data_IF_387463189725
#
_entry.id   IF_387463189725
#
_cell.length_a   1.000
_cell.length_b   1.000
_cell.length_c   1.000
_cell.angle_alpha   90.00
_cell.angle_beta   90.00
_cell.angle_gamma   90.00
#
_symmetry.space_group_name_H-M   'P 1'
#
loop_
_entity.id
_entity.type
_entity.pdbx_description
1 polymer ?
#
# COMPACT_ATOMS: atom_id res chain seq x y z
N UNK A 1 -19.17 -7.39 11.64
CA UNK A 1 -17.91 -6.26 11.33
C UNK A 1 -16.76 -7.26 11.06
N UNK A 2 -16.25 -7.29 9.72
CA UNK A 2 -15.45 -8.00 9.26
C UNK A 2 -13.71 -7.70 9.94
N UNK A 3 -13.24 -8.67 10.28
CA UNK A 3 -11.53 -7.97 11.22
C UNK A 3 -10.22 -8.92 10.60
N UNK A 4 -9.43 -8.52 11.20
CA UNK A 4 -8.41 -9.19 10.63
C UNK A 4 -7.50 -9.81 11.82
N UNK A 5 -7.57 -10.81 12.16
CA UNK A 5 -6.66 -11.76 13.07
C UNK A 5 -5.09 -11.86 13.00
N UNK A 6 -4.22 -11.12 13.96
CA UNK A 6 -2.43 -11.30 13.68
C UNK A 6 -1.81 -11.33 14.90
N UNK A 7 -0.95 -12.32 14.04
CA UNK A 7 0.01 -12.79 15.45
C UNK A 7 1.60 -12.08 14.61
N UNK A 8 1.78 -11.27 15.55
CA UNK A 8 3.81 -10.72 15.42
C UNK A 8 4.70 -11.53 16.38
N UNK A 9 5.67 -12.07 15.57
CA UNK A 9 6.84 -12.43 16.88
C UNK A 9 8.05 -11.59 16.25
N UNK A 10 8.49 -11.29 17.45
CA UNK A 10 9.83 -10.33 17.13
C UNK A 10 11.01 -11.07 18.27
N UNK A 11 11.83 -10.89 17.48
CA UNK A 11 13.35 -11.88 17.45
C UNK A 11 14.10 -10.63 17.91
N UNK A 12 14.92 -10.87 19.16
CA UNK A 12 15.76 -10.11 19.44
C UNK A 12 17.43 -10.61 19.94
N UNK A 13 18.63 -10.52 19.65
CA UNK A 13 19.92 -10.83 19.91
C UNK A 13 20.08 -10.52 21.35
N UNK A 14 19.98 -9.23 21.92
CA UNK A 14 20.06 -9.07 23.27
C UNK A 14 19.07 -9.26 24.25
N UNK A 15 19.37 -9.39 25.21
CA UNK A 15 18.30 -10.53 26.26
C UNK A 15 17.39 -8.31 27.19
N UNK A 16 18.48 -7.46 27.16
CA UNK A 16 18.13 -6.14 27.25
C UNK A 16 17.05 -5.76 26.34
N UNK A 17 17.43 -5.69 25.10
CA UNK A 17 16.36 -5.09 24.24
C UNK A 17 15.24 -6.20 23.96
N UNK A 18 15.19 -7.36 24.87
CA UNK A 18 14.09 -8.20 24.26
C UNK A 18 13.32 -7.73 25.86
N UNK A 19 14.13 -7.65 27.03
CA UNK A 19 13.23 -7.59 28.06
C UNK A 19 12.33 -6.00 28.36
N UNK A 20 13.59 -4.85 27.63
CA UNK A 20 13.11 -3.52 27.33
C UNK A 20 11.76 -3.48 26.03
N UNK A 21 11.42 -4.27 25.39
CA UNK A 21 10.24 -4.40 23.97
C UNK A 21 9.19 -5.22 25.08
N UNK A 22 9.74 -6.37 26.02
CA UNK A 22 8.35 -6.63 26.83
C UNK A 22 7.55 -5.48 27.27
N UNK A 23 9.01 -5.16 28.52
CA UNK A 23 8.10 -4.23 29.29
C UNK A 23 7.42 -3.24 28.70
N UNK A 24 7.83 -2.73 27.81
CA UNK A 24 7.20 -1.41 26.68
C UNK A 24 5.61 -2.28 26.69
N UNK A 25 5.23 -3.16 26.11
CA UNK A 25 4.28 -3.65 25.72
C UNK A 25 3.44 -4.49 26.39
N UNK A 26 4.02 -4.54 27.61
CA UNK A 26 3.23 -5.39 29.04
C UNK A 26 2.84 -3.42 29.63
N UNK A 27 3.53 -2.87 29.86
CA UNK A 27 2.76 -1.25 30.30
C UNK A 27 1.60 -0.72 29.64
N UNK A 28 1.84 -1.03 28.47
CA UNK A 28 0.95 -0.14 26.88
C UNK A 28 -0.19 -1.27 27.48
N UNK A 29 -0.27 -2.70 27.69
CA UNK A 29 -1.19 -3.39 28.01
C UNK A 29 -2.12 -3.19 28.93
N UNK A 30 -1.14 -2.25 30.21
CA UNK A 30 -1.69 -2.31 31.51
C UNK A 30 -2.05 -0.60 31.34
N UNK A 31 -2.23 0.17 30.73
CA UNK A 31 -2.60 1.66 30.29
C UNK A 31 -1.83 2.33 30.88
N UNK A 32 -0.48 2.23 31.03
CA UNK A 32 0.63 2.91 31.66
C UNK A 32 1.60 3.23 30.70
N UNK A 33 0.90 4.57 30.04
CA UNK A 33 1.28 5.19 29.46
C UNK A 33 2.91 5.89 29.47
N UNK A 34 2.89 6.30 30.78
CA UNK A 34 3.73 6.65 31.05
C UNK A 34 5.16 5.76 31.61
N UNK A 35 5.25 5.19 31.41
CA UNK A 35 6.36 3.64 31.98
C UNK A 35 6.49 3.06 30.62
N UNK A 36 5.26 2.90 30.15
CA UNK A 36 5.48 2.88 28.08
C UNK A 36 5.95 3.24 27.26
N UNK A 37 6.15 4.81 27.90
CA UNK A 37 6.79 5.76 26.89
C UNK A 37 8.31 5.61 27.60
N UNK A 38 8.73 5.79 28.90
CA UNK A 38 9.86 5.60 29.25
C UNK A 38 10.72 4.22 28.69
N UNK A 39 9.81 3.21 28.59
CA UNK A 39 10.86 1.79 28.03
C UNK A 39 10.98 2.64 26.08
N UNK A 40 9.87 2.96 25.68
CA UNK A 40 10.13 3.33 24.17
C UNK A 40 11.30 4.44 23.96
N UNK A 41 11.55 5.18 25.01
CA UNK A 41 12.62 6.18 24.70
C UNK A 41 13.95 5.58 25.13
N UNK A 42 13.96 4.29 25.78
CA UNK A 42 15.06 3.43 25.68
C UNK A 42 15.35 3.21 23.96
N UNK A 43 14.10 2.76 23.00
CA UNK A 43 14.32 2.49 21.64
C UNK A 43 14.57 4.38 20.59
N UNK A 44 14.55 5.32 21.70
CA UNK A 44 14.50 6.45 20.64
C UNK A 44 12.84 6.53 19.87
N UNK A 45 12.18 6.25 20.43
CA UNK A 45 10.60 5.35 19.46
C UNK A 45 9.36 6.50 20.14
N UNK A 46 8.50 7.04 19.60
CA UNK A 46 7.15 6.94 20.26
C UNK A 46 6.83 5.64 20.29
N UNK A 47 5.54 5.72 21.34
CA UNK A 47 4.65 4.70 21.63
C UNK A 47 3.89 4.22 19.80
N UNK A 48 3.61 3.08 19.62
CA UNK A 48 3.21 2.59 18.65
C UNK A 48 1.50 3.16 18.58
N UNK A 49 1.01 4.17 17.63
CA UNK A 49 -0.08 4.62 17.76
C UNK A 49 -1.21 3.63 17.36
N UNK A 50 -1.01 2.72 16.81
CA UNK A 50 -1.70 1.47 16.35
C UNK A 50 -2.48 0.58 17.55
N UNK A 51 -1.75 0.90 18.90
CA UNK A 51 -2.04 0.18 19.96
C UNK A 51 -3.18 0.35 20.57
N UNK A 52 -3.44 1.77 20.12
CA UNK A 52 -4.78 2.61 21.07
C UNK A 52 -5.43 2.84 19.88
N UNK A 53 -5.22 2.95 18.93
CA UNK A 53 -6.31 4.03 17.54
C UNK A 53 -6.91 2.92 16.82
N UNK A 54 -6.47 1.20 16.41
CA UNK A 54 -6.73 0.51 15.59
C UNK A 54 -6.22 -0.94 15.98
N UNK A 55 -5.60 -1.21 16.69
CA UNK A 55 -5.67 -2.59 17.32
C UNK A 55 -6.95 -2.98 18.63
N UNK A 56 -7.10 -3.72 18.37
CA UNK A 56 -8.09 -4.64 19.47
C UNK A 56 -7.74 -6.23 19.89
N UNK A 57 -8.27 -6.39 21.21
CA UNK A 57 -7.98 -7.49 22.12
C UNK A 57 -6.68 -7.98 21.89
N UNK A 58 -5.79 -7.22 21.96
CA UNK A 58 -4.30 -7.67 22.34
C UNK A 58 -3.99 -8.12 23.15
N UNK A 59 -3.01 -8.94 23.45
CA UNK A 59 -2.11 -10.40 24.34
C UNK A 59 -1.06 -9.89 23.85
N UNK A 60 0.02 -9.75 24.59
CA UNK A 60 1.38 -9.79 25.23
C UNK A 60 1.85 -11.30 25.68
N UNK A 61 2.31 -12.12 24.89
CA UNK A 61 3.31 -13.34 25.24
C UNK A 61 4.50 -13.20 25.30
N UNK A 62 5.85 -13.90 26.03
CA UNK A 62 7.00 -13.85 25.91
C UNK A 62 7.31 -14.91 26.34
N UNK A 63 8.93 -15.47 25.43
CA UNK A 63 9.55 -16.81 25.31
C UNK A 63 10.72 -16.28 25.28
N UNK A 64 11.64 -17.07 26.04
CA UNK A 64 13.42 -16.33 26.15
C UNK A 64 13.60 -16.01 24.30
N UNK A 65 13.22 -17.05 23.20
CA UNK A 65 13.55 -16.30 22.28
C UNK A 65 12.61 -15.25 21.54
N UNK A 66 11.38 -15.03 22.05
CA UNK A 66 10.86 -14.59 20.88
C UNK A 66 9.69 -13.54 21.85
N UNK A 67 9.01 -12.82 21.35
CA UNK A 67 7.86 -11.70 21.73
C UNK A 67 6.73 -12.12 20.68
N UNK A 68 5.48 -12.24 21.46
CA UNK A 68 4.72 -12.95 20.50
C UNK A 68 3.26 -11.59 21.20
N UNK A 69 3.18 -10.66 20.14
CA UNK A 69 1.64 -10.22 19.91
C UNK A 69 0.59 -10.75 19.27
N UNK A 70 -0.70 -10.87 19.56
CA UNK A 70 -1.75 -11.06 19.25
C UNK A 70 -2.38 -10.28 19.64
N UNK A 71 -3.35 -9.85 18.28
CA UNK A 71 -4.14 -8.40 17.60
C UNK A 71 -5.01 -8.48 16.62
N UNK A 72 -6.64 -7.92 17.17
CA UNK A 72 -7.15 -7.65 15.99
C UNK A 72 -6.87 -6.55 15.93
N UNK A 73 -7.22 -6.19 14.19
CA UNK A 73 -7.88 -5.27 13.18
C UNK A 73 -8.74 -4.92 12.50
N UNK A 74 -8.94 -3.83 11.64
CA UNK A 74 -9.79 -3.41 10.80
C UNK A 74 -9.37 -4.50 9.18
N UNK A 75 -9.83 -4.66 8.64
CA UNK A 75 -9.62 -5.26 6.83
C UNK A 75 -8.34 -4.46 6.42
N UNK A 76 -8.84 -3.23 6.25
CA UNK A 76 -7.96 -2.34 5.77
C UNK A 76 -6.45 -1.71 6.20
N UNK A 77 -6.47 -2.29 8.06
CA UNK A 77 -5.08 -1.91 8.34
C UNK A 77 -3.99 -2.66 7.53
N UNK A 78 -2.79 -2.22 7.74
CA UNK A 78 -1.92 -2.00 7.19
C UNK A 78 -0.96 -3.17 8.35
N UNK A 79 0.35 -3.34 7.90
CA UNK A 79 1.09 -4.44 8.82
C UNK A 79 1.88 -2.81 9.48
N UNK A 80 2.70 -3.44 11.34
CA UNK A 80 2.46 -2.59 11.50
C UNK A 80 3.81 -1.57 11.51
N UNK A 81 4.40 -1.51 10.20
CA UNK A 81 5.46 -0.98 9.42
C UNK A 81 5.97 0.03 10.49
N UNK A 82 5.76 1.10 10.85
CA UNK A 82 5.87 2.16 12.41
C UNK A 82 6.04 1.75 13.03
N UNK A 83 5.69 0.70 13.96
CA UNK A 83 6.79 0.43 15.15
C UNK A 83 7.75 -0.73 14.66
N UNK A 84 7.46 -1.79 13.82
CA UNK A 84 8.78 -2.39 13.42
C UNK A 84 10.01 -1.65 13.03
N UNK A 85 10.08 -0.63 12.20
CA UNK A 85 11.28 0.71 11.42
C UNK A 85 12.13 0.71 12.50
N UNK A 86 11.87 1.83 13.91
CA UNK A 86 12.50 1.71 15.09
C UNK A 86 13.12 0.90 15.70
N UNK A 87 12.33 -0.49 15.39
CA UNK A 87 12.90 -1.66 16.49
C UNK A 87 14.03 -2.38 15.91
N UNK A 88 13.84 -2.34 14.52
CA UNK A 88 15.01 -2.64 13.93
C UNK A 88 16.90 -1.64 14.00
N UNK A 89 16.11 -0.54 13.87
CA UNK A 89 17.05 0.79 14.40
C UNK A 89 17.48 0.61 15.89
N UNK A 90 17.13 -0.29 17.01
CA UNK A 90 16.81 -0.72 18.47
C UNK A 90 17.84 -1.98 18.59
N UNK A 91 18.43 -2.82 17.18
CA UNK A 91 18.78 -4.24 17.31
C UNK A 91 17.91 -4.80 17.62
N UNK A 92 16.37 -5.05 17.41
CA UNK A 92 15.86 -6.21 16.58
C UNK A 92 16.27 -7.26 15.09
N UNK A 93 16.64 -7.91 15.35
CA UNK A 93 17.15 -9.07 14.39
C UNK A 93 16.33 -9.65 13.50
N UNK A 94 15.12 -9.78 14.01
CA UNK A 94 13.53 -9.89 12.94
C UNK A 94 12.43 -9.59 13.41
N UNK A 95 11.31 -10.39 12.41
CA UNK A 95 10.01 -9.85 13.19
C UNK A 95 9.43 -10.79 11.83
N UNK A 96 8.35 -11.59 12.41
CA UNK A 96 7.26 -12.34 11.56
C UNK A 96 5.99 -11.89 11.74
N UNK A 97 5.11 -11.96 10.74
CA UNK A 97 3.70 -11.41 10.79
C UNK A 97 3.02 -12.74 10.21
N UNK A 98 1.92 -13.40 11.07
CA UNK A 98 0.80 -13.46 10.11
C UNK A 98 -0.40 -13.25 10.47
N UNK A 99 -1.10 -12.59 9.23
CA UNK A 99 -2.12 -12.29 9.08
C UNK A 99 -3.75 -12.94 8.85
N UNK A 100 -4.50 -13.20 9.11
CA UNK A 100 -5.94 -13.95 8.94
C UNK A 100 -6.86 -13.13 8.54
N UNK A 101 -7.10 -12.90 7.32
CA UNK A 101 -8.31 -12.21 6.67
C UNK A 101 -9.54 -12.76 6.29
N UNK A 102 -10.34 -12.69 7.58
CA UNK A 102 -11.89 -13.33 7.52
C UNK A 102 -12.50 -13.28 6.87
N UNK A 103 -12.41 -11.70 6.13
CA UNK A 103 -13.53 -11.66 4.57
C UNK A 103 -13.60 -12.79 3.48
N UNK A 104 -11.91 -13.28 3.25
CA UNK A 104 -11.15 -14.22 2.07
C UNK A 104 -11.15 -15.08 2.78
N UNK A 105 -10.64 -15.64 4.23
CA UNK A 105 -10.60 -16.86 4.96
C UNK A 105 -9.30 -17.06 4.63
N UNK A 106 -8.16 -16.19 4.15
CA UNK A 106 -6.63 -16.58 3.65
C UNK A 106 -5.78 -15.96 4.71
N UNK A 107 -4.77 -16.57 4.32
CA UNK A 107 -3.77 -16.27 5.18
C UNK A 107 -2.63 -15.63 4.60
N UNK A 108 -1.91 -14.44 4.66
CA UNK A 108 -0.50 -13.93 4.72
C UNK A 108 0.65 -13.62 5.70
N UNK A 109 1.55 -13.69 4.86
CA UNK A 109 2.63 -13.65 6.09
C UNK A 109 3.95 -12.82 5.58
N UNK A 110 4.31 -12.10 6.21
CA UNK A 110 5.41 -10.76 6.50
C UNK A 110 6.65 -10.89 7.39
N UNK A 111 7.82 -11.49 6.40
CA UNK A 111 8.79 -11.55 7.31
C UNK A 111 10.07 -10.12 7.14
N UNK A 112 10.74 -10.07 8.25
CA UNK A 112 11.78 -8.89 8.13
C UNK A 112 12.92 -9.29 9.02
N UNK A 113 13.92 -8.32 8.30
CA UNK A 113 15.41 -8.53 8.58
C UNK A 113 15.91 -7.44 8.22
N UNK A 114 16.37 -7.27 9.24
CA UNK A 114 17.52 -5.71 8.92
C UNK A 114 17.01 -4.77 8.38
N UNK A 115 15.40 -4.20 8.86
CA UNK A 115 14.73 -3.35 8.15
C UNK A 115 14.06 -3.22 7.06
N UNK A 116 14.13 -4.74 6.81
CA UNK A 116 13.61 -4.69 5.32
C UNK A 116 12.76 -5.73 5.46
N UNK A 117 11.72 -5.82 4.11
CA UNK A 117 10.72 -7.11 4.09
C UNK A 117 11.21 -8.05 3.44
N UNK A 118 11.52 -9.45 3.63
CA UNK A 118 12.15 -10.42 2.86
C UNK A 118 11.34 -11.79 2.62
N UNK A 119 12.25 -12.48 1.71
CA UNK A 119 11.29 -13.97 1.40
C UNK A 119 11.46 -14.79 3.14
N UNK A 120 10.82 -15.51 2.95
CA UNK A 120 11.27 -16.52 4.59
C UNK A 120 12.23 -17.01 4.53
N UNK A 121 12.96 -17.36 3.33
CA UNK A 121 14.54 -18.30 3.66
C UNK A 121 15.13 -17.21 3.99
N UNK A 122 15.60 -16.09 3.81
CA UNK A 122 16.06 -14.91 4.07
C UNK A 122 15.92 -14.72 5.69
N UNK A 123 14.81 -14.75 6.12
CA UNK A 123 14.31 -14.85 7.55
C UNK A 123 14.74 -15.51 8.19
N UNK A 124 14.90 -17.16 8.06
CA UNK A 124 15.45 -18.49 8.57
C UNK A 124 17.01 -18.57 8.42
N UNK A 125 17.97 -17.69 7.25
CA UNK A 125 19.25 -17.68 7.35
C UNK A 125 19.93 -16.95 8.21
N UNK A 126 18.90 -15.77 9.03
CA UNK A 126 19.43 -14.79 9.66
C UNK A 126 19.00 -14.99 10.78
N UNK A 127 17.82 -15.72 11.31
CA UNK A 127 17.53 -16.20 12.73
C UNK A 127 17.16 -17.72 12.44
N UNK A 128 18.04 -18.43 12.65
CA UNK A 128 17.93 -19.96 12.55
C UNK A 128 16.73 -20.34 13.61
N UNK A 129 17.01 -19.99 15.17
CA UNK A 129 15.78 -20.30 15.66
C UNK A 129 14.28 -19.99 14.98
N UNK A 130 14.31 -19.12 14.40
CA UNK A 130 12.71 -18.54 13.79
C UNK A 130 12.29 -19.61 13.41
N UNK A 131 12.65 -20.96 12.28
CA UNK A 131 11.95 -21.38 11.83
C UNK A 131 11.46 -22.69 12.72
N UNK A 132 11.33 -22.85 14.03
CA UNK A 132 11.15 -23.64 15.07
C UNK A 132 9.79 -23.04 15.53
N UNK A 133 9.82 -21.46 15.72
CA UNK A 133 8.88 -21.14 16.61
C UNK A 133 7.78 -20.35 15.49
N UNK A 134 8.28 -20.36 13.72
CA UNK A 134 6.91 -20.08 13.34
C UNK A 134 6.62 -20.98 13.14
N UNK A 135 6.99 -22.54 12.83
CA UNK A 135 6.36 -23.56 12.27
C UNK A 135 5.43 -23.65 13.94
N UNK A 136 5.65 -23.70 15.34
CA UNK A 136 4.94 -23.71 16.21
C UNK A 136 3.93 -22.99 16.68
N UNK A 137 4.37 -21.43 16.16
CA UNK A 137 3.01 -20.38 17.26
C UNK A 137 2.12 -19.95 15.95
N UNK A 138 2.73 -20.08 14.14
CA UNK A 138 1.80 -19.63 13.71
C UNK A 138 1.05 -21.05 13.29
N UNK A 139 -0.66 -20.37 12.77
CA UNK A 139 -1.75 -20.97 12.67
C UNK A 139 -1.90 -21.54 10.91
N UNK A 140 -1.56 -21.02 10.34
CA UNK A 140 -1.43 -21.76 9.12
C UNK A 140 -0.03 -22.28 8.36
N UNK A 141 -0.27 -23.63 7.69
CA UNK A 141 0.66 -24.18 6.82
C UNK A 141 1.28 -23.23 5.70
N UNK A 142 2.81 -23.52 5.12
CA UNK A 142 3.03 -22.93 4.27
C UNK A 142 2.28 -23.30 2.96
N UNK A 143 1.50 -24.27 2.84
CA UNK A 143 0.45 -25.02 1.40
C UNK A 143 -0.96 -23.33 1.58
N UNK A 144 -1.00 -23.16 2.60
CA UNK A 144 -2.22 -22.13 2.97
C UNK A 144 -1.83 -20.84 2.68
N UNK A 145 -0.49 -19.92 2.30
CA UNK A 145 -0.77 -18.85 2.26
C UNK A 145 -1.09 -18.66 1.04
N UNK A 146 -1.53 -17.53 1.07
CA UNK A 146 -1.55 -17.04 -0.47
C UNK A 146 -0.66 -15.66 -0.61
N UNK A 147 0.11 -15.94 -0.93
CA UNK A 147 1.23 -14.53 -1.28
C UNK A 147 2.22 -15.05 -2.62
N UNK A 148 2.69 -14.04 -3.33
CA UNK A 148 3.07 -14.32 -4.41
C UNK A 148 4.58 -14.17 -3.85
N UNK A 149 5.98 -14.94 -4.32
CA UNK A 149 6.69 -14.66 -3.62
C UNK A 149 8.16 -13.27 -3.70
N UNK A 150 8.73 -13.19 -2.90
CA UNK A 150 9.30 -11.95 -3.03
C UNK A 150 10.44 -11.85 -3.16
N UNK A 151 10.71 -11.58 -4.57
CA UNK A 151 12.51 -12.00 -5.35
C UNK A 151 13.10 -11.10 -4.48
N UNK A 152 13.09 -9.70 -4.12
CA UNK A 152 14.36 -8.74 -3.82
C UNK A 152 13.57 -8.07 -2.49
N UNK A 153 14.49 -8.16 -1.19
CA UNK A 153 13.92 -7.58 -0.53
C UNK A 153 13.81 -5.77 -0.16
N UNK A 154 12.48 -5.00 0.23
CA UNK A 154 11.99 -4.59 -0.02
C UNK A 154 12.02 -3.35 1.54
N UNK A 155 12.68 -2.20 2.11
CA UNK A 155 12.88 -1.90 2.79
C UNK A 155 12.17 -1.10 3.64
N UNK A 156 11.72 -1.08 4.77
CA UNK A 156 10.97 -0.72 5.60
C UNK A 156 10.53 0.50 5.34
N UNK A 157 11.30 1.54 5.35
CA UNK A 157 10.94 3.18 5.10
C UNK A 157 10.53 2.68 3.46
N UNK A 158 11.27 2.40 2.31
CA UNK A 158 10.38 2.24 1.08
C UNK A 158 9.04 2.22 1.41
N UNK A 159 9.03 0.71 1.79
CA UNK A 159 6.99 0.51 2.02
C UNK A 159 6.43 1.60 2.69
N UNK A 160 7.44 2.23 3.76
CA UNK A 160 6.54 3.61 4.28
C UNK A 160 6.42 4.78 3.73
N UNK A 161 7.24 5.08 2.60
CA UNK A 161 7.26 6.06 1.67
C UNK A 161 5.97 5.71 0.80
N UNK A 162 5.82 4.17 0.26
CA UNK A 162 4.90 3.97 -0.70
C UNK A 162 3.81 3.98 -0.27
N UNK A 163 3.36 3.82 1.18
CA UNK A 163 1.85 4.16 1.74
C UNK A 163 1.66 5.55 1.92
N UNK A 164 2.91 6.39 2.48
CA UNK A 164 2.36 7.78 2.51
C UNK A 164 2.14 8.27 1.32
N UNK A 165 2.71 8.15 -0.29
CA UNK A 165 2.30 8.51 -1.75
C UNK A 165 1.05 7.75 -1.93
N UNK A 166 0.45 6.31 -1.45
CA UNK A 166 -0.71 6.14 -1.68
C UNK A 166 -2.01 6.64 -1.18
N UNK A 167 -1.58 6.99 0.25
CA UNK A 167 -2.79 7.74 0.93
C UNK A 167 -2.98 9.71 0.00
N UNK A 168 -1.52 9.94 0.03
CA UNK A 168 -1.46 11.22 -0.90
C UNK A 168 -2.28 11.26 -2.07
N UNK A 169 -2.21 10.20 -2.94
CA UNK A 169 -2.96 10.13 -4.28
C UNK A 169 -4.66 9.58 -3.85
N UNK A 170 -4.41 8.88 -3.03
CA UNK A 170 -6.24 8.99 -2.43
C UNK A 170 -7.13 10.20 -2.18
N UNK A 171 -6.19 10.66 -1.60
CA UNK A 171 -6.99 11.93 -0.94
C UNK A 171 -6.80 13.26 -2.34
N UNK A 172 -6.17 13.00 -3.10
CA UNK A 172 -6.55 13.51 -4.18
C UNK A 172 -7.09 13.53 -5.09
N UNK A 173 -7.80 12.11 -5.39
CA UNK A 173 -8.49 11.60 -6.20
C UNK A 173 -9.87 11.50 -5.37
N UNK A 174 -9.68 11.66 -4.38
CA UNK A 174 -11.42 12.35 -3.35
C UNK A 174 -11.59 13.75 -3.52
N UNK A 175 -10.59 14.46 -3.78
CA UNK A 175 -10.67 15.74 -3.67
C UNK A 175 -11.16 16.15 -5.09
N UNK A 176 -10.97 15.56 -6.07
CA UNK A 176 -10.85 15.70 -7.50
C UNK A 176 -12.37 14.82 -7.62
N UNK A 177 -13.15 14.33 -7.57
CA UNK A 177 -14.78 13.86 -7.38
C UNK A 177 -14.94 14.53 -6.40
N UNK A 178 -14.64 15.16 -5.59
CA UNK A 178 -15.74 16.19 -4.67
C UNK A 178 -15.83 17.14 -5.51
N UNK A 179 -14.83 17.68 -6.24
CA UNK A 179 -14.85 19.10 -6.89
C UNK A 179 -15.53 19.14 -8.55
N UNK A 180 -15.71 17.59 -8.99
CA UNK A 180 -16.63 17.34 -10.14
C UNK A 180 -18.28 17.32 -9.82
N UNK A 181 -18.37 16.56 -8.58
CA UNK A 181 -19.53 16.51 -8.04
C UNK A 181 -20.13 17.81 -7.62
N UNK A 182 -19.21 18.74 -6.92
CA UNK A 182 -19.46 20.37 -7.47
C UNK A 182 -20.23 20.95 -8.22
N UNK A 183 -18.92 20.72 -9.47
CA UNK A 183 -19.04 21.29 -10.51
C UNK A 183 -20.26 20.87 -11.83
N UNK A 184 -20.54 19.58 -11.30
CA UNK A 184 -21.95 18.55 -12.12
C UNK A 184 -23.27 19.49 -11.12
N UNK A 185 -23.50 19.23 -10.00
CA UNK A 185 -24.05 20.23 -9.25
C UNK A 185 -24.83 21.63 -9.74
N UNK A 186 -23.91 22.56 -9.97
CA UNK A 186 -23.68 23.44 -10.64
C UNK A 186 -23.56 23.82 -12.03
N UNK A 187 -23.71 22.99 -13.00
CA UNK A 187 -23.82 23.13 -14.45
C UNK A 187 -25.19 22.15 -14.86
N UNK A 188 -25.35 21.45 -13.64
CA UNK A 188 -26.87 20.39 -14.31
C UNK A 188 -26.05 19.39 -15.28
N UNK A 189 -25.02 19.06 -15.72
CA UNK A 189 -24.41 18.42 -16.60
C UNK A 189 -24.58 16.69 -15.78
N UNK A 190 -24.24 15.45 -16.44
CA UNK A 190 -23.84 14.35 -15.83
C UNK A 190 -22.71 14.16 -15.88
N UNK A 191 -21.97 13.56 -14.21
CA UNK A 191 -20.95 13.22 -13.82
C UNK A 191 -19.94 13.00 -15.06
N UNK A 192 -20.32 12.24 -15.64
CA UNK A 192 -19.61 11.29 -17.13
C UNK A 192 -19.15 12.21 -17.56
N UNK A 193 -19.98 13.27 -18.72
CA UNK A 193 -19.33 14.21 -19.59
C UNK A 193 -18.39 15.04 -18.62
N UNK A 194 -18.25 15.12 -17.48
CA UNK A 194 -17.67 16.31 -16.90
C UNK A 194 -16.25 15.18 -16.48
N UNK A 195 -16.68 14.34 -16.52
CA UNK A 195 -14.88 13.20 -16.37
C UNK A 195 -14.42 13.44 -17.53
N UNK A 196 -15.11 12.77 -18.54
CA UNK A 196 -14.61 13.09 -19.99
C UNK A 196 -14.11 14.00 -20.47
N UNK A 197 -14.56 15.29 -20.21
CA UNK A 197 -13.85 16.75 -20.76
C UNK A 197 -13.25 16.83 -19.91
N UNK A 198 -12.73 16.79 -18.64
CA UNK A 198 -12.02 16.97 -17.94
C UNK A 198 -10.24 15.90 -17.78
N UNK A 199 -10.53 14.99 -18.29
CA UNK A 199 -9.94 13.92 -18.72
C UNK A 199 -9.24 14.31 -19.98
N UNK A 200 -10.05 14.54 -21.11
CA UNK A 200 -9.73 15.10 -22.26
C UNK A 200 -9.19 16.43 -22.12
N UNK A 201 -9.65 17.04 -21.22
CA UNK A 201 -8.44 18.96 -20.70
C UNK A 201 -7.22 18.13 -20.12
N UNK A 202 -6.66 17.31 -19.51
CA UNK A 202 -5.73 16.93 -18.80
C UNK A 202 -4.77 16.21 -19.94
N UNK A 203 -5.53 15.25 -20.47
CA UNK A 203 -4.42 15.14 -21.91
C UNK A 203 -4.08 15.98 -22.99
N UNK A 204 -5.02 16.58 -23.17
CA UNK A 204 -4.81 18.11 -24.24
C UNK A 204 -3.63 18.89 -23.66
N UNK A 205 -4.04 19.40 -22.20
CA UNK A 205 -3.17 19.84 -21.40
C UNK A 205 -1.70 19.26 -21.25
N UNK A 206 -1.67 18.17 -20.85
CA UNK A 206 -0.35 17.09 -21.00
C UNK A 206 0.36 17.22 -22.32
N UNK A 207 -0.37 17.02 -23.47
CA UNK A 207 -0.25 16.94 -24.89
C UNK A 207 0.42 18.26 -25.91
N UNK A 208 -0.22 19.77 -24.97
CA UNK A 208 0.32 21.10 -25.55
C UNK A 208 0.79 21.22 -24.75
N UNK A 209 1.71 20.52 -23.21
CA UNK A 209 2.68 21.56 -22.95
C UNK A 209 4.32 20.27 -23.05
N UNK A 210 4.19 19.03 -23.87
CA UNK A 210 5.01 18.40 -23.82
C UNK A 210 5.45 19.00 -25.39
N UNK A 211 4.15 19.42 -26.44
CA UNK A 211 4.48 19.46 -27.84
C UNK A 211 5.22 21.22 -27.84
N UNK A 212 5.05 21.77 -26.55
CA UNK A 212 5.23 23.21 -26.72
C UNK A 212 7.04 23.05 -26.12
N UNK A 213 7.07 22.69 -25.25
CA UNK A 213 7.92 21.73 -24.69
C UNK A 213 9.32 21.09 -26.14
N UNK A 214 8.92 20.81 -26.70
CA UNK A 214 9.81 19.95 -27.86
C UNK A 214 9.79 20.87 -29.33
N UNK A 215 8.89 22.08 -29.30
CA UNK A 215 8.62 23.03 -30.06
C UNK A 215 9.88 23.63 -29.50
N UNK A 216 9.89 24.05 -28.78
CA UNK A 216 11.10 25.41 -27.92
C UNK A 216 12.47 24.66 -27.96
N UNK A 217 12.94 23.64 -27.83
CA UNK A 217 13.96 22.67 -27.86
C UNK A 217 14.19 22.90 -29.39
N UNK A 218 13.35 21.93 -30.16
CA UNK A 218 13.57 21.78 -31.40
C UNK A 218 14.04 22.98 -32.50
N UNK A 219 13.15 24.33 -31.63
CA UNK A 219 13.76 25.66 -32.74
C UNK A 219 14.61 26.38 -32.21
N UNK A 220 15.02 25.99 -30.73
CA UNK A 220 16.78 26.51 -30.53
C UNK A 220 17.72 25.42 -31.03
N UNK A 221 17.34 24.50 -31.01
CA UNK A 221 18.89 23.60 -31.39
C UNK A 221 18.88 23.84 -33.09
N UNK A 222 17.68 24.07 -33.83
CA UNK A 222 17.64 23.85 -35.46
C UNK A 222 17.51 25.39 -35.78
N UNK A 223 18.51 26.34 -35.32
CA UNK A 223 18.06 28.02 -35.59
C UNK A 223 17.13 27.97 -37.05
N UNK A 224 15.69 28.09 -36.59
CA UNK A 224 14.72 28.70 -38.08
C UNK A 224 14.58 27.76 -39.25
N UNK A 225 14.76 26.54 -39.02
CA UNK A 225 14.39 25.53 -40.36
C UNK A 225 12.52 26.02 -40.54
N UNK A 226 11.96 26.04 -41.38
CA UNK A 226 10.33 26.56 -41.40
C UNK A 226 9.70 24.89 -41.32
N UNK A 227 10.42 24.24 -42.21
CA UNK A 227 10.23 22.55 -41.69
C UNK A 227 9.69 22.31 -40.32
N UNK A 228 10.64 22.46 -39.32
CA UNK A 228 10.57 22.34 -38.23
C UNK A 228 9.36 23.21 -37.12
N UNK A 229 8.96 24.54 -37.58
CA UNK A 229 7.50 25.20 -37.26
C UNK A 229 6.42 23.86 -37.94
N UNK A 230 6.41 23.76 -39.21
CA UNK A 230 5.20 23.22 -39.45
C UNK A 230 5.50 21.73 -38.73
N UNK A 231 6.07 20.49 -38.76
CA UNK A 231 6.24 19.77 -37.92
C UNK A 231 5.73 19.77 -36.47
N UNK A 232 6.01 21.09 -35.78
CA UNK A 232 5.92 21.21 -34.54
C UNK A 232 4.04 21.40 -34.55
N UNK A 233 3.44 22.27 -35.34
CA UNK A 233 2.35 22.62 -35.69
C UNK A 233 1.66 21.26 -35.58
N UNK A 234 1.72 20.24 -36.76
CA UNK A 234 1.10 18.72 -37.49
C UNK A 234 1.25 17.95 -35.80
N UNK A 235 2.31 18.22 -35.06
CA UNK A 235 2.37 17.00 -33.74
C UNK A 235 1.42 17.99 -32.58
N UNK A 236 1.17 18.71 -32.56
CA UNK A 236 0.39 20.11 -31.94
C UNK A 236 -0.99 20.02 -31.96
N UNK A 237 -1.28 19.42 -33.31
CA UNK A 237 -2.88 18.97 -33.41
C UNK A 237 -3.28 17.37 -33.48
N UNK A 238 -2.17 16.53 -33.92
CA UNK A 238 -2.39 14.96 -34.30
C UNK A 238 -2.07 14.63 -33.25
N UNK A 239 -1.07 15.04 -32.09
CA UNK A 239 -1.10 14.17 -30.60
C UNK A 239 -1.96 14.35 -30.25
N UNK A 240 -3.04 15.05 -29.69
CA UNK A 240 -3.88 15.14 -28.97
C UNK A 240 -5.33 14.37 -29.48
N UNK A 241 -5.32 14.48 -31.07
CA UNK A 241 -6.03 13.61 -31.76
C UNK A 241 -5.98 12.40 -32.00
N UNK A 242 -4.69 11.60 -31.62
CA UNK A 242 -3.85 10.51 -31.49
C UNK A 242 -4.49 10.00 -30.07
N UNK A 243 -4.33 10.80 -28.62
CA UNK A 243 -4.20 10.42 -27.79
C UNK A 243 -6.28 10.41 -27.61
N UNK A 244 -7.02 10.88 -27.81
CA UNK A 244 -8.43 10.87 -27.73
C UNK A 244 -8.80 9.79 -28.21
N UNK A 245 -8.38 9.59 -29.43
CA UNK A 245 -8.56 7.94 -30.36
C UNK A 245 -8.42 7.02 -29.69
N UNK A 246 -7.07 6.92 -29.09
CA UNK A 246 -6.98 5.73 -27.83
C UNK A 246 -8.13 5.72 -26.85
N UNK A 247 -7.78 6.53 -26.17
CA UNK A 247 -9.57 6.92 -25.05
C UNK A 247 -10.51 5.92 -25.14
N UNK A 248 -10.82 6.52 -27.16
CA UNK A 248 -12.27 6.13 -27.72
C UNK A 248 -12.10 4.67 -27.47
N UNK A 249 -11.23 4.50 -28.35
CA UNK A 249 -11.23 3.02 -28.57
C UNK A 249 -11.00 2.09 -27.23
N UNK A 250 -10.63 2.34 -26.33
CA UNK A 250 -10.30 2.08 -24.99
C UNK A 250 -11.72 1.90 -24.16
N UNK A 251 -12.90 2.70 -24.70
CA UNK A 251 -13.96 2.56 -23.93
C UNK A 251 -15.17 2.37 -24.51
N UNK A 252 -15.00 1.92 -26.10
CA UNK A 252 -15.40 1.12 -27.11
C UNK A 252 -15.46 -0.61 -26.93
N UNK A 253 -14.39 -0.85 -26.48
CA UNK A 253 -13.46 -2.42 -26.09
C UNK A 253 -14.38 -2.77 -24.89
N UNK A 254 -14.97 -2.01 -23.88
CA UNK A 254 -15.78 -2.66 -23.01
C UNK A 254 -16.79 -3.14 -22.69
N UNK A 255 -17.62 -2.74 -23.89
CA UNK A 255 -19.16 -2.78 -23.88
C UNK A 255 -19.13 -3.62 -25.50
N UNK A 256 -18.45 -4.78 -24.73
CA UNK A 256 -19.33 -6.26 -25.89
C UNK A 256 -19.03 -7.41 -25.12
N UNK A 257 -20.13 -7.56 -23.98
CA UNK A 257 -20.72 -8.44 -23.36
C UNK A 257 -22.07 -8.69 -23.71
N UNK A 258 -22.20 -10.29 -24.49
CA UNK A 258 -23.49 -10.77 -24.77
C UNK A 258 -24.59 -10.90 -24.39
N UNK A 259 -25.20 -9.61 -24.72
CA UNK A 259 -26.68 -10.30 -24.41
C UNK A 259 -27.33 -11.45 -24.49
N UNK A 260 -27.04 -12.88 -24.65
CA UNK A 260 -27.64 -13.65 -24.94
C UNK A 260 -29.35 -14.00 -24.34
N UNK A 261 -30.04 -13.38 -24.30
CA UNK A 261 -31.19 -13.48 -24.25
C UNK A 261 -32.00 -15.31 -24.55
N UNK A 262 -32.56 -15.89 -23.42
CA UNK A 262 -33.27 -17.35 -23.75
C UNK A 262 -34.62 -16.90 -24.13
N UNK A 263 -35.08 -16.92 -25.21
CA UNK A 263 -36.65 -17.30 -25.34
C UNK A 263 -37.58 -17.99 -24.31
N UNK A 264 -38.15 -17.14 -23.80
CA UNK A 264 -39.47 -18.24 -22.78
C UNK A 264 -40.91 -18.14 -24.10
N UNK A 265 -41.34 -18.76 -24.91
CA UNK A 265 -42.34 -19.17 -25.50
C UNK A 265 -43.24 -19.09 -24.51
N UNK A 266 -44.38 -18.07 -24.97
CA UNK A 266 -45.74 -18.63 -24.61
C UNK A 266 -46.49 -19.83 -24.97
N UNK A 267 -47.12 -20.26 -24.04
CA UNK A 267 -48.63 -20.86 -24.49
C UNK A 267 -49.14 -21.09 -22.78
N UNK A 268 -50.77 -20.51 -23.01
CA UNK A 268 -52.13 -20.68 -22.36
C UNK A 268 -52.06 -20.56 -20.76
#
# INVERSE_FOLDING_TARGET
MSQNTNTLLLFFDHEDSHKTCLLMFLKLKEGDLAQAQLFANQFKMKLPRQWGDSWFNQRVTAQPDFIRLDYDSSTSEDLPLEMLHPLFKAGMKGAAIEVFNDQVGEYHRAHFVSGSMVNPKSLFKRVERSIAVIDSEFAASPEELQQAPLDKPISIRRLLQQREQEQADAQEMVALMRDLGKAAKDTGSSPEELLRSSLVLRAVGKGLLQGGIFGLVTILLFKGLWLWVGLTVILLVGLPLLYVSQVITELDGEIDIEDEFPEVSHAD
#
